data_IF_093106572610
#
_entry.id   IF_093106572610
#
_cell.length_a   1.000
_cell.length_b   1.000
_cell.length_c   1.000
_cell.angle_alpha   90.00
_cell.angle_beta   90.00
_cell.angle_gamma   90.00
#
_symmetry.space_group_name_H-M   'P 1'
#
loop_
_entity.id
_entity.type
_entity.pdbx_description
1 polymer ?
#
# COMPACT_ATOMS: atom_id res chain seq x y z
N UNK A 1 18.16 17.22 8.56
CA UNK A 1 18.44 15.88 7.71
C UNK A 1 17.70 15.39 7.02
N UNK A 2 17.11 15.25 5.88
CA UNK A 2 16.47 14.31 5.19
C UNK A 2 16.74 14.06 4.24
N UNK A 3 17.27 13.28 3.59
CA UNK A 3 17.84 12.72 2.56
C UNK A 3 16.38 12.70 1.41
N UNK A 4 16.39 13.24 0.42
CA UNK A 4 15.33 13.08 -0.73
C UNK A 4 15.62 11.44 -1.22
N UNK A 5 14.48 10.57 -1.21
CA UNK A 5 14.38 9.45 -1.85
C UNK A 5 14.40 9.58 -3.32
N UNK A 6 15.45 10.04 -4.26
CA UNK A 6 15.83 9.73 -5.18
C UNK A 6 16.05 7.92 -5.39
N UNK A 7 14.77 7.12 -5.85
CA UNK A 7 15.69 5.78 -6.40
C UNK A 7 14.34 5.70 -7.80
N UNK A 8 14.48 6.33 -9.10
CA UNK A 8 14.32 5.38 -9.94
C UNK A 8 15.14 4.49 -10.40
N UNK A 9 14.47 3.61 -9.81
CA UNK A 9 14.45 2.17 -10.08
C UNK A 9 12.97 1.62 -10.71
N UNK A 10 13.28 1.88 -11.77
CA UNK A 10 12.42 1.01 -12.86
C UNK A 10 12.95 -0.70 -12.67
N UNK A 11 12.23 -1.79 -12.06
CA UNK A 11 12.97 -2.82 -11.80
C UNK A 11 12.57 -3.60 -10.75
N UNK A 12 10.95 -4.26 -10.68
CA UNK A 12 10.12 -4.90 -9.58
C UNK A 12 9.92 -3.85 -8.12
N UNK A 13 8.30 -3.90 -7.87
CA UNK A 13 8.03 -3.15 -7.17
C UNK A 13 8.55 -4.28 -5.81
N UNK A 14 9.71 -3.28 -5.44
CA UNK A 14 9.67 -3.12 -3.89
C UNK A 14 8.98 -3.10 -3.00
N UNK A 15 8.80 -4.40 -2.23
CA UNK A 15 7.61 -4.04 -1.08
C UNK A 15 7.54 -2.85 0.06
N UNK A 16 8.71 -2.84 0.35
CA UNK A 16 9.05 -1.40 1.30
C UNK A 16 8.72 -0.38 0.35
N UNK A 17 9.07 -0.08 -1.20
CA UNK A 17 8.24 1.41 -1.84
C UNK A 17 6.86 1.36 -2.07
N UNK A 18 5.93 -0.46 -1.69
CA UNK A 18 4.79 -0.87 -1.92
C UNK A 18 4.00 0.12 -0.57
N UNK A 19 5.08 0.12 0.56
CA UNK A 19 4.65 0.27 1.65
C UNK A 19 3.95 1.59 1.90
N UNK A 20 5.45 2.43 1.80
CA UNK A 20 5.52 3.90 1.60
C UNK A 20 4.42 4.28 0.71
N UNK A 21 4.42 4.16 -0.63
CA UNK A 21 3.37 4.75 -1.77
C UNK A 21 2.00 4.69 -0.70
N UNK A 22 1.45 3.02 -0.43
CA UNK A 22 -0.07 2.83 0.35
C UNK A 22 -0.14 3.71 1.32
N UNK A 23 0.85 4.00 1.99
CA UNK A 23 1.12 4.61 3.57
C UNK A 23 0.55 6.56 2.79
N UNK A 24 1.51 6.89 2.57
CA UNK A 24 1.37 7.98 1.74
C UNK A 24 -0.06 8.11 1.22
N UNK A 25 -0.28 7.42 -0.14
CA UNK A 25 -1.98 7.28 -0.27
C UNK A 25 -2.82 7.55 0.99
N UNK A 26 -3.05 6.72 1.59
CA UNK A 26 -3.51 6.46 2.98
C UNK A 26 -3.79 7.68 3.61
N UNK A 27 -2.64 7.91 4.14
CA UNK A 27 -2.70 9.48 4.79
C UNK A 27 -3.50 10.75 4.05
N UNK A 28 -3.02 10.43 2.76
CA UNK A 28 -4.21 11.30 1.90
C UNK A 28 -5.80 11.50 2.03
N UNK A 29 -5.89 10.10 2.01
CA UNK A 29 -7.58 9.92 1.93
C UNK A 29 -7.97 9.72 3.37
N UNK A 30 -7.73 9.52 3.85
CA UNK A 30 -8.20 9.31 5.34
C UNK A 30 -7.77 10.72 5.76
N UNK A 31 -7.42 11.45 5.56
CA UNK A 31 -6.33 12.52 6.36
C UNK A 31 -5.93 12.90 7.62
N UNK A 32 -5.75 11.67 7.97
CA UNK A 32 -4.77 11.09 8.76
C UNK A 32 -3.13 10.83 8.98
N UNK A 33 -1.98 12.12 9.41
CA UNK A 33 -0.56 11.81 9.11
C UNK A 33 -0.45 11.29 10.00
N UNK A 34 -0.73 9.82 11.25
CA UNK A 34 -0.46 9.30 12.13
C UNK A 34 -0.62 7.48 11.42
N UNK A 35 -0.83 7.00 10.06
CA UNK A 35 -0.97 6.37 9.78
C UNK A 35 0.39 5.62 9.62
N UNK A 36 0.88 4.49 9.66
CA UNK A 36 2.28 4.13 9.16
C UNK A 36 1.88 2.42 8.89
N UNK A 37 3.23 2.00 8.10
CA UNK A 37 3.06 0.45 7.34
C UNK A 37 2.98 -0.13 8.39
N UNK A 38 3.07 -0.25 10.07
CA UNK A 38 3.23 -1.61 10.61
C UNK A 38 1.35 -1.38 11.45
N UNK A 39 0.75 -0.55 10.91
CA UNK A 39 -0.82 -0.02 11.52
C UNK A 39 -1.56 -1.38 10.27
N UNK A 40 -2.84 -1.73 10.77
CA UNK A 40 -3.66 -2.34 10.30
C UNK A 40 -4.42 -1.76 9.12
N UNK A 41 -4.65 -1.84 8.21
CA UNK A 41 -5.64 -1.11 7.25
C UNK A 41 -7.16 -0.96 7.63
N UNK A 42 -7.65 -1.58 8.58
CA UNK A 42 -8.71 -1.64 9.44
C UNK A 42 -8.75 -0.82 10.83
N UNK A 43 -7.50 -0.84 11.30
CA UNK A 43 -7.51 0.10 12.43
C UNK A 43 -7.32 1.69 11.92
N UNK A 44 -6.73 1.91 10.98
CA UNK A 44 -6.58 3.56 10.60
C UNK A 44 -7.89 3.85 10.07
N UNK A 45 -8.57 3.12 9.90
CA UNK A 45 -10.54 3.37 9.12
C UNK A 45 -10.55 2.88 7.78
N UNK A 46 -9.45 1.75 7.23
CA UNK A 46 -9.87 1.39 5.85
C UNK A 46 -11.37 0.64 5.92
N UNK A 47 -11.83 0.61 4.90
CA UNK A 47 -13.13 0.37 4.29
C UNK A 47 -13.19 -0.76 2.47
N UNK A 48 -13.58 -1.32 3.18
CA UNK A 48 -13.92 -2.18 1.75
C UNK A 48 -13.45 -0.99 0.15
N UNK A 49 -14.43 0.06 -0.06
CA UNK A 49 -14.26 1.00 -0.91
C UNK A 49 -12.82 1.55 -0.76
N UNK A 50 -12.21 1.45 0.16
CA UNK A 50 -10.83 2.60 0.03
C UNK A 50 -9.65 1.57 -0.05
N UNK A 51 -9.91 0.05 -0.03
CA UNK A 51 -9.27 -1.30 -0.73
C UNK A 51 -8.91 -1.45 -2.02
N UNK A 52 -10.95 -0.96 -2.23
CA UNK A 52 -10.86 -1.40 -3.68
C UNK A 52 -9.87 -0.03 -4.66
N UNK A 53 -10.59 1.16 -4.10
CA UNK A 53 -9.45 2.27 -4.86
C UNK A 53 -7.73 1.75 -4.64
N UNK A 54 -7.15 1.31 -3.54
CA UNK A 54 -6.05 1.15 -3.28
C UNK A 54 -5.07 0.19 -4.08
N UNK A 55 -6.08 -0.95 -4.61
CA UNK A 55 -5.90 -2.04 -5.31
C UNK A 55 -5.94 -1.65 -6.97
N UNK A 56 -6.32 -0.54 -7.23
CA UNK A 56 -6.52 0.19 -8.40
C UNK A 56 -5.48 1.20 -8.84
N UNK A 57 -4.66 1.55 -7.51
CA UNK A 57 -4.03 2.64 -7.92
C UNK A 57 -2.51 1.74 -7.45
N UNK A 58 -1.92 0.89 -6.86
CA UNK A 58 -1.05 -0.47 -6.72
C UNK A 58 -1.20 -1.01 -7.94
N UNK A 59 -2.23 -1.32 -8.96
CA UNK A 59 -2.37 -2.12 -9.81
C UNK A 59 -1.90 -1.36 -11.18
N UNK A 60 -2.16 0.05 -11.19
CA UNK A 60 -2.06 1.05 -12.19
C UNK A 60 -0.46 1.57 -12.04
N UNK A 61 -0.05 1.55 -10.71
CA UNK A 61 1.12 2.09 -10.51
C UNK A 61 2.60 1.12 -10.45
N UNK A 62 2.07 0.08 -10.09
CA UNK A 62 3.22 -1.00 -9.77
C UNK A 62 2.94 -2.48 -10.37
N UNK A 63 1.17 -2.60 -10.84
CA UNK A 63 1.02 -3.87 -11.74
C UNK A 63 1.11 -4.71 -10.22
N UNK A 64 0.93 -4.74 -9.16
CA UNK A 64 0.27 -4.82 -7.83
C UNK A 64 -1.01 -5.12 -7.13
N UNK A 65 -1.25 -5.98 -7.01
CA UNK A 65 -2.60 -6.18 -5.99
C UNK A 65 -1.95 -6.54 -4.79
N UNK A 66 -2.85 -6.05 -3.41
CA UNK A 66 -3.43 -6.88 -2.32
C UNK A 66 -4.43 -7.57 -1.88
N UNK A 67 -4.73 -8.78 -1.33
CA UNK A 67 -5.52 -9.39 -1.22
C UNK A 67 -6.33 -9.14 0.14
N UNK A 68 -7.49 -9.09 0.45
CA UNK A 68 -8.08 -8.30 1.25
C UNK A 68 -8.56 -8.61 2.67
N UNK A 69 -8.14 -10.43 2.59
CA UNK A 69 -8.04 -11.15 3.88
C UNK A 69 -6.29 -10.79 4.16
N UNK A 70 -5.86 -10.68 3.68
CA UNK A 70 -4.51 -10.44 3.99
C UNK A 70 -4.23 -8.92 4.61
N UNK A 71 -5.08 -7.79 3.93
CA UNK A 71 -4.48 -6.49 4.36
C UNK A 71 -5.65 -6.49 5.66
N UNK A 72 -6.60 -7.25 5.70
CA UNK A 72 -7.44 -6.39 7.13
C UNK A 72 -7.22 -7.81 8.40
N UNK A 73 -6.45 -8.59 8.01
CA UNK A 73 -5.73 -9.92 8.97
C UNK A 73 -4.30 -9.43 9.47
N UNK A 74 -3.05 -8.72 8.90
CA UNK A 74 -2.06 -8.44 8.66
C UNK A 74 -1.69 -6.78 8.58
N UNK A 75 -0.32 -6.28 9.63
CA UNK A 75 -0.68 -5.06 9.41
C UNK A 75 0.07 -4.72 7.62
N UNK A 76 -0.12 -3.28 6.97
CA UNK A 76 0.33 -2.81 6.07
C UNK A 76 1.53 -3.30 5.86
N UNK A 77 2.92 -3.59 6.58
CA UNK A 77 4.12 -4.12 6.27
C UNK A 77 4.48 -5.86 5.65
N UNK A 78 3.75 -6.00 6.42
CA UNK A 78 2.91 -7.97 6.09
C UNK A 78 2.34 -8.01 4.96
N UNK A 79 1.71 -7.34 4.97
CA UNK A 79 0.46 -7.24 3.39
C UNK A 79 0.84 -7.12 2.12
N UNK A 80 2.18 -6.30 2.00
CA UNK A 80 2.92 -5.28 0.78
C UNK A 80 3.69 -6.68 0.48
N UNK A 81 4.30 -7.64 1.54
CA UNK A 81 5.26 -9.02 1.56
C UNK A 81 4.51 -10.08 0.58
N UNK A 82 3.09 -10.09 0.70
CA UNK A 82 2.43 -11.00 -0.01
C UNK A 82 1.66 -10.47 -1.10
N UNK A 83 2.29 -9.48 -1.76
CA UNK A 83 1.31 -8.62 -2.44
C UNK A 83 1.55 -9.67 -3.60
N UNK A 84 0.31 -9.68 -4.82
CA UNK A 84 0.49 -10.19 -5.76
C UNK A 84 0.28 -9.84 -7.10
N UNK A 85 1.03 -10.04 -8.20
CA UNK A 85 0.79 -9.25 -9.50
C UNK A 85 -0.92 -8.88 -9.66
N UNK A 86 -1.00 -7.81 -10.06
CA UNK A 86 -2.23 -7.19 -10.70
C UNK A 86 -3.25 -7.92 -11.99
N UNK A 87 -3.13 -9.07 -11.64
CA UNK A 87 -3.62 -10.18 -12.78
C UNK A 87 -4.91 -9.51 -13.25
N UNK A 88 -5.00 -9.10 -14.75
CA UNK A 88 -6.13 -8.70 -15.13
C UNK A 88 -6.67 -9.87 -15.43
N UNK A 89 -7.98 -9.87 -14.54
CA UNK A 89 -9.02 -10.62 -14.38
C UNK A 89 -9.92 -9.87 -16.29
#
# INVERSE_FOLDING_TARGET
>A
METPADNGKAGAADPADVAEALVDWLRGELNDGNISASDNFLDVGGYSLLFSKLNRFLGATYGVALDIRTTYTEPLDVAVTKMQPAEKR
#
